data_IF_435700815495
#
_entry.id   IF_435700815495
#
_cell.length_a   1.000
_cell.length_b   1.000
_cell.length_c   1.000
_cell.angle_alpha   90.00
_cell.angle_beta   90.00
_cell.angle_gamma   90.00
#
_symmetry.space_group_name_H-M   'P 1'
#
loop_
_entity.id
_entity.type
_entity.pdbx_description
1 polymer ?
#
# COMPACT_ATOMS: atom_id res chain seq x y z
N UNK A 1 -31.61 44.04 0.59
CA UNK A 1 -30.91 42.60 1.59
C UNK A 1 -31.31 41.73 0.88
N UNK A 2 -32.33 40.97 0.84
CA UNK A 2 -32.75 39.40 0.52
C UNK A 2 -31.89 39.14 -0.69
N UNK A 3 -31.79 40.00 -2.02
CA UNK A 3 -30.89 40.02 -3.29
C UNK A 3 -29.15 39.78 -2.91
N UNK A 4 -28.83 40.86 -1.69
CA UNK A 4 -27.54 40.81 -1.52
C UNK A 4 -27.05 39.36 -0.69
N UNK A 5 -27.91 38.68 0.38
CA UNK A 5 -27.57 37.46 0.75
C UNK A 5 -27.58 36.55 -0.24
N UNK A 6 -28.64 36.21 -1.23
CA UNK A 6 -28.81 35.65 -2.17
C UNK A 6 -27.60 34.98 -3.26
N UNK A 7 -26.80 36.39 -3.21
CA UNK A 7 -25.91 36.71 -4.49
C UNK A 7 -24.26 36.16 -3.56
N UNK A 8 -24.65 36.34 -2.32
CA UNK A 8 -23.01 35.68 -0.87
C UNK A 8 -23.31 34.51 -1.37
N UNK A 9 -24.67 33.79 -0.74
CA UNK A 9 -24.94 32.37 -1.09
C UNK A 9 -24.28 31.53 -1.94
N UNK A 10 -24.97 32.47 -3.21
CA UNK A 10 -24.60 32.12 -4.54
C UNK A 10 -23.02 31.73 -5.01
N UNK A 11 -22.07 32.94 -4.49
CA UNK A 11 -20.81 32.93 -4.69
C UNK A 11 -19.38 31.85 -4.18
N UNK A 12 -20.46 31.59 -2.71
CA UNK A 12 -20.03 30.83 -1.43
C UNK A 12 -20.30 29.51 -2.02
N UNK A 13 -21.43 29.09 -2.67
CA UNK A 13 -21.57 27.73 -3.67
C UNK A 13 -20.99 27.75 -4.55
N UNK A 14 -20.24 28.65 -5.31
CA UNK A 14 -19.66 28.04 -6.45
C UNK A 14 -17.65 28.24 -5.86
N UNK A 15 -17.62 28.70 -4.93
CA UNK A 15 -16.68 28.65 -4.73
C UNK A 15 -16.21 26.75 -3.84
N UNK A 16 -17.28 26.89 -3.34
CA UNK A 16 -17.41 25.83 -3.11
C UNK A 16 -16.99 24.38 -3.72
N UNK A 17 -18.17 24.49 -5.18
CA UNK A 17 -18.03 23.72 -5.77
C UNK A 17 -16.70 23.50 -6.72
N UNK A 18 -15.90 24.57 -6.96
CA UNK A 18 -14.91 24.59 -7.55
C UNK A 18 -13.57 24.61 -6.96
N UNK A 19 -13.73 24.25 -5.00
CA UNK A 19 -12.59 23.56 -4.20
C UNK A 19 -12.99 22.67 -4.37
N UNK A 20 -14.21 21.55 -4.59
CA UNK A 20 -14.33 20.43 -4.74
C UNK A 20 -13.98 19.38 -6.04
N UNK A 21 -13.82 20.77 -7.33
CA UNK A 21 -13.42 19.96 -8.53
C UNK A 21 -11.97 19.96 -8.68
N UNK A 22 -11.50 20.57 -7.66
CA UNK A 22 -9.60 20.06 -7.60
C UNK A 22 -9.42 19.13 -6.93
N UNK A 23 -10.13 18.52 -6.10
CA UNK A 23 -9.59 17.44 -5.20
C UNK A 23 -10.45 16.11 -5.56
N UNK A 24 -9.72 15.68 -7.07
CA UNK A 24 -10.20 14.84 -7.44
C UNK A 24 -9.02 13.16 -6.84
N UNK A 25 -9.68 12.30 -6.82
CA UNK A 25 -8.54 11.17 -6.21
C UNK A 25 -7.92 10.96 -7.59
N UNK A 26 -7.98 11.51 -8.91
CA UNK A 26 -6.77 11.23 -9.86
C UNK A 26 -5.71 12.12 -9.83
N UNK A 27 -5.50 12.98 -9.19
CA UNK A 27 -4.25 13.22 -8.60
C UNK A 27 -3.49 12.67 -7.44
N UNK A 28 -4.42 11.99 -7.03
CA UNK A 28 -4.05 11.28 -6.13
C UNK A 28 -3.29 9.93 -6.86
N UNK A 29 -4.28 9.36 -7.87
CA UNK A 29 -3.77 8.22 -8.43
C UNK A 29 -2.16 8.68 -9.38
N UNK A 30 -2.39 9.54 -10.21
CA UNK A 30 -0.94 10.17 -10.54
C UNK A 30 0.54 10.58 -9.39
N UNK A 31 0.22 10.61 -8.51
CA UNK A 31 1.04 10.75 -7.46
C UNK A 31 1.61 9.24 -6.96
N UNK A 32 0.34 8.27 -7.30
CA UNK A 32 1.17 6.92 -6.45
C UNK A 32 1.99 6.20 -7.88
N UNK A 33 1.45 6.99 -8.89
CA UNK A 33 2.47 5.96 -9.85
C UNK A 33 3.42 6.01 -10.10
N UNK A 34 4.08 7.27 -9.98
CA UNK A 34 5.17 7.49 -9.36
C UNK A 34 6.44 6.54 -8.43
N UNK A 35 5.71 6.48 -7.39
CA UNK A 35 6.43 5.64 -6.70
C UNK A 35 6.41 3.74 -6.66
N UNK A 36 4.96 3.59 -7.58
CA UNK A 36 4.60 2.38 -8.06
C UNK A 36 5.65 2.42 -9.64
N UNK A 37 6.03 2.85 -10.56
CA UNK A 37 6.92 2.60 -11.69
C UNK A 37 8.21 2.24 -11.05
N UNK A 38 8.84 2.92 -9.79
CA UNK A 38 9.77 2.67 -9.17
C UNK A 38 10.12 1.73 -8.42
N UNK A 39 8.57 1.21 -8.25
CA UNK A 39 8.60 -0.20 -7.32
C UNK A 39 8.88 -1.39 -7.77
N UNK A 40 8.74 -1.65 -9.17
CA UNK A 40 8.56 -3.11 -9.88
C UNK A 40 9.16 -3.65 -9.80
N UNK A 41 10.57 -3.62 -9.84
CA UNK A 41 11.73 -4.62 -9.70
C UNK A 41 12.30 -3.68 -8.18
N UNK A 42 12.50 -4.64 -7.33
CA UNK A 42 13.54 -3.99 -6.47
C UNK A 42 14.86 -3.98 -6.66
N UNK A 43 15.63 -2.68 -6.03
CA UNK A 43 16.68 -2.15 -6.81
C UNK A 43 18.03 -3.39 -5.92
N UNK A 44 19.05 -3.56 -6.58
CA UNK A 44 19.64 -4.67 -6.76
C UNK A 44 21.29 -3.99 -6.38
N UNK A 45 21.59 -2.39 -6.21
CA UNK A 45 22.67 -2.07 -6.79
C UNK A 45 22.25 -0.36 -6.19
N UNK A 46 23.04 0.37 -5.49
CA UNK A 46 23.16 1.77 -5.30
C UNK A 46 22.49 2.58 -5.67
N UNK A 47 23.09 2.44 -7.14
CA UNK A 47 22.52 3.82 -8.04
C UNK A 47 21.02 3.05 -8.57
N UNK A 48 20.46 2.26 -8.28
CA UNK A 48 19.05 1.86 -8.31
C UNK A 48 18.07 2.09 -7.05
N UNK A 49 19.28 2.05 -5.73
CA UNK A 49 18.19 2.21 -4.76
C UNK A 49 18.01 3.84 -4.57
N UNK A 50 18.95 4.78 -5.06
CA UNK A 50 19.05 6.17 -5.04
C UNK A 50 17.76 6.79 -6.23
N UNK A 51 17.72 5.95 -6.99
CA UNK A 51 16.44 6.28 -8.23
C UNK A 51 15.35 5.70 -7.59
N UNK A 52 15.40 4.69 -6.63
CA UNK A 52 13.88 4.30 -6.16
C UNK A 52 13.54 5.46 -4.87
N UNK A 53 14.85 6.23 -4.68
CA UNK A 53 14.08 6.95 -3.20
C UNK A 53 14.10 8.28 -3.54
N UNK A 54 14.63 8.43 -4.98
CA UNK A 54 13.87 9.82 -5.80
C UNK A 54 12.18 9.64 -5.87
N UNK A 55 11.70 8.55 -6.56
CA UNK A 55 10.63 8.17 -6.79
C UNK A 55 9.88 8.42 -5.70
N UNK A 56 10.30 8.00 -4.31
CA UNK A 56 9.52 7.45 -2.85
C UNK A 56 9.65 9.36 -2.84
N UNK A 57 10.69 10.51 -2.81
CA UNK A 57 10.71 11.41 -2.28
C UNK A 57 9.20 11.89 -3.50
N UNK A 58 9.68 11.99 -4.53
CA UNK A 58 8.63 12.94 -5.70
C UNK A 58 7.19 12.48 -5.33
N UNK A 59 6.83 10.99 -4.93
CA UNK A 59 5.64 10.76 -4.47
C UNK A 59 5.04 11.28 -3.22
N UNK A 60 6.14 10.85 -2.22
CA UNK A 60 5.63 11.52 -0.79
C UNK A 60 5.44 13.61 -1.17
N UNK A 61 6.02 14.09 -1.82
CA UNK A 61 5.51 15.68 -2.22
C UNK A 61 4.52 16.17 -2.88
N UNK A 62 4.10 15.05 -3.74
CA UNK A 62 3.07 15.25 -4.43
C UNK A 62 1.39 15.01 -3.52
N UNK A 63 1.49 13.46 -2.68
CA UNK A 63 0.58 13.50 -1.87
C UNK A 63 1.03 14.88 -0.70
N UNK A 64 1.78 14.87 0.01
CA UNK A 64 1.65 15.95 0.51
C UNK A 64 0.77 17.57 -0.19
N UNK A 65 1.12 18.01 -1.15
CA UNK A 65 1.08 18.98 -1.88
C UNK A 65 -0.92 18.99 -2.07
N UNK A 66 -0.91 17.45 -2.51
CA UNK A 66 -2.34 17.47 -2.43
C UNK A 66 -3.67 17.31 -0.99
N UNK A 67 -2.42 16.52 -0.08
CA UNK A 67 -3.32 16.62 1.05
C UNK A 67 -3.45 17.82 1.78
N UNK A 68 -2.42 18.64 1.71
CA UNK A 68 -2.48 20.79 2.59
C UNK A 68 -3.99 21.31 1.35
N UNK A 69 -4.14 20.53 0.48
CA UNK A 69 -5.31 21.33 -0.53
C UNK A 69 -6.86 20.83 -0.03
N UNK A 70 -6.06 19.12 -0.34
CA UNK A 70 -7.81 18.44 -0.57
C UNK A 70 -7.90 17.46 1.17
N UNK A 71 -7.41 17.14 2.01
CA UNK A 71 -7.77 16.95 3.60
C UNK A 71 -7.76 17.73 4.44
N UNK A 72 -8.57 17.12 5.66
CA UNK A 72 -9.07 17.98 6.84
C UNK A 72 -7.17 18.01 7.42
N UNK A 73 -7.24 18.51 8.21
CA UNK A 73 -6.37 18.99 9.42
C UNK A 73 -6.34 17.73 10.93
N UNK A 74 -7.31 16.89 10.97
CA UNK A 74 -7.05 15.92 11.50
C UNK A 74 -6.46 14.76 10.62
N UNK A 75 -7.18 14.59 9.55
CA UNK A 75 -6.30 13.32 8.86
C UNK A 75 -4.74 13.53 8.63
N UNK A 76 -4.67 15.01 8.00
CA UNK A 76 -2.89 15.40 7.74
C UNK A 76 -1.54 14.66 9.09
N UNK A 77 -3.17 15.36 10.18
CA UNK A 77 -2.33 15.01 11.38
C UNK A 77 -2.15 13.46 12.04
N UNK A 78 -2.94 12.36 11.53
CA UNK A 78 -3.31 11.43 11.59
C UNK A 78 -2.48 10.79 10.46
N UNK A 79 -2.07 11.15 9.00
CA UNK A 79 -0.93 10.78 8.65
C UNK A 79 0.29 11.06 8.73
N UNK A 80 0.71 12.31 9.37
CA UNK A 80 2.23 12.28 9.71
C UNK A 80 2.26 11.21 11.04
N UNK A 81 1.11 11.38 11.73
CA UNK A 81 1.96 10.56 13.20
C UNK A 81 2.11 9.06 12.63
N UNK A 82 1.02 8.27 11.85
CA UNK A 82 1.41 6.95 10.97
C UNK A 82 2.73 7.21 10.17
N UNK A 83 3.27 8.12 9.49
CA UNK A 83 4.64 8.18 9.01
C UNK A 83 6.05 8.48 9.82
N UNK A 84 5.36 8.91 11.41
CA UNK A 84 6.54 9.05 11.87
C UNK A 84 6.76 8.82 13.16
N UNK A 85 6.48 7.20 12.98
CA UNK A 85 6.76 6.19 13.93
C UNK A 85 7.96 6.01 13.37
N UNK A 86 8.87 5.81 14.64
CA UNK A 86 10.36 5.81 14.94
C UNK A 86 10.64 4.83 13.90
N UNK A 87 10.61 3.81 13.66
CA UNK A 87 10.63 2.83 12.86
C UNK A 87 11.10 3.23 11.54
N UNK A 88 9.87 3.60 11.18
CA UNK A 88 9.44 4.39 9.73
C UNK A 88 10.53 5.07 9.14
N UNK A 89 10.48 6.20 10.07
CA UNK A 89 11.34 7.15 9.61
C UNK A 89 13.31 7.06 10.08
N UNK A 90 13.13 6.26 11.10
CA UNK A 90 14.82 5.97 11.21
C UNK A 90 14.70 4.98 9.81
N UNK A 91 14.28 3.86 9.03
CA UNK A 91 14.38 2.74 8.29
C UNK A 91 14.84 4.13 6.62
N UNK A 92 13.68 5.05 6.38
CA UNK A 92 13.89 5.65 5.42
C UNK A 92 14.94 6.72 5.86
N UNK A 93 15.33 7.14 6.59
CA UNK A 93 16.85 7.98 6.99
C UNK A 93 18.00 7.08 6.78
N UNK A 94 18.31 6.02 6.86
CA UNK A 94 19.08 4.73 6.84
C UNK A 94 19.10 4.56 5.12
N UNK A 95 17.84 4.29 4.73
CA UNK A 95 18.28 3.15 3.40
C UNK A 95 17.48 4.69 2.54
N UNK A 96 17.19 5.70 2.56
CA UNK A 96 17.08 6.61 1.68
C UNK A 96 17.93 7.93 1.90
N UNK A 97 18.33 8.61 2.69
CA UNK A 97 18.64 9.86 2.96
C UNK A 97 20.36 9.75 3.10
N UNK A 98 21.01 8.55 3.60
CA UNK A 98 22.27 8.01 3.83
C UNK A 98 22.89 7.43 2.87
N UNK A 99 23.82 7.91 2.20
CA UNK A 99 24.27 7.42 0.90
C UNK A 99 25.19 5.85 1.00
N UNK A 100 25.92 5.42 2.41
CA UNK A 100 26.24 4.82 2.44
C UNK A 100 25.55 4.35 3.93
N UNK A 101 25.21 3.05 4.56
CA UNK A 101 24.18 2.79 5.62
C UNK A 101 24.04 1.06 5.94
N UNK A 102 24.62 0.58 6.82
CA UNK A 102 24.01 -0.69 6.95
C UNK A 102 22.90 -1.27 6.52
N UNK A 103 21.77 -0.36 6.36
CA UNK A 103 20.69 -0.63 5.65
C UNK A 103 20.96 -1.17 4.51
N UNK A 104 21.13 -0.27 3.83
CA UNK A 104 21.56 -0.18 2.04
C UNK A 104 22.20 -1.54 2.12
N UNK A 105 23.31 -2.17 2.57
CA UNK A 105 24.38 -3.11 2.77
C UNK A 105 23.33 -4.53 3.35
N UNK A 106 22.83 -4.29 4.34
CA UNK A 106 21.42 -5.57 4.60
C UNK A 106 20.47 -6.05 3.77
N UNK A 107 20.01 -4.95 2.90
CA UNK A 107 18.99 -4.71 1.51
C UNK A 107 19.86 -5.40 0.34
N UNK A 108 20.94 -5.08 -0.09
CA UNK A 108 21.70 -5.14 -1.21
C UNK A 108 21.90 -7.23 -1.19
N UNK A 109 23.01 -7.48 0.05
CA UNK A 109 23.03 -8.52 0.82
C UNK A 109 21.77 -9.84 -0.10
N UNK A 110 20.33 -9.01 0.37
CA UNK A 110 19.12 -10.05 -0.18
C UNK A 110 18.73 -9.47 -1.16
N UNK A 111 18.93 -8.37 -1.86
CA UNK A 111 18.16 -7.78 -3.05
C UNK A 111 18.20 -8.66 -4.40
N UNK A 112 19.03 -9.30 -4.41
CA UNK A 112 18.69 -10.32 -6.04
C UNK A 112 17.59 -11.38 -5.64
N UNK A 113 18.02 -12.09 -4.57
CA UNK A 113 16.66 -12.86 -4.16
C UNK A 113 15.26 -12.50 -4.09
N UNK A 114 15.03 -11.74 -3.10
CA UNK A 114 14.16 -10.70 -2.90
C UNK A 114 13.76 -10.11 -4.58
N UNK A 115 14.25 -9.37 -5.26
CA UNK A 115 13.65 -9.34 -6.76
C UNK A 115 13.23 -10.43 -7.25
N UNK A 116 13.57 -11.34 -7.10
CA UNK A 116 13.31 -12.87 -8.03
C UNK A 116 11.76 -13.08 -6.71
N UNK A 117 11.55 -13.21 -5.95
CA UNK A 117 10.72 -13.43 -5.05
C UNK A 117 9.74 -12.99 -5.04
N UNK A 118 9.72 -11.53 -5.24
CA UNK A 118 8.72 -10.22 -5.68
C UNK A 118 8.19 -10.65 -6.98
N UNK A 119 8.72 -11.45 -7.89
CA UNK A 119 8.51 -11.20 -9.25
C UNK A 119 7.28 -12.76 -9.00
N UNK A 120 7.68 -13.62 -8.46
CA UNK A 120 6.96 -14.87 -8.41
C UNK A 120 5.60 -14.65 -7.15
N UNK A 121 6.15 -13.66 -6.17
CA UNK A 121 4.72 -13.30 -5.22
C UNK A 121 3.65 -12.53 -6.00
N UNK A 122 3.83 -11.61 -7.38
CA UNK A 122 2.80 -11.51 -8.04
C UNK A 122 1.59 -12.35 -7.76
N UNK A 123 1.57 -13.37 -7.97
CA UNK A 123 0.13 -14.81 -7.67
C UNK A 123 -0.24 -14.26 -6.61
N UNK A 124 0.34 -14.23 -5.39
CA UNK A 124 -0.29 -14.13 -3.80
C UNK A 124 -1.22 -12.58 -4.03
N UNK A 125 -0.53 -11.59 -4.38
CA UNK A 125 -0.85 -10.23 -4.48
C UNK A 125 -2.44 -9.95 -5.42
N UNK A 126 -2.22 -11.35 -6.74
CA UNK A 126 -3.50 -11.07 -7.84
C UNK A 126 -4.71 -12.07 -7.01
N UNK A 127 -4.35 -12.55 -6.36
CA UNK A 127 -5.49 -13.30 -5.26
C UNK A 127 -5.36 -12.93 -4.14
N UNK A 128 -4.89 -11.84 -3.54
CA UNK A 128 -5.42 -10.69 -2.31
C UNK A 128 -6.42 -9.78 -3.40
N UNK A 129 -5.95 -9.23 -4.19
CA UNK A 129 -6.84 -8.35 -5.28
C UNK A 129 -8.24 -9.07 -4.86
N UNK A 130 -8.46 -10.58 -5.65
CA UNK A 130 -9.62 -10.89 -5.92
C UNK A 130 -10.48 -11.27 -4.73
N UNK A 131 -9.68 -11.94 -3.59
CA UNK A 131 -10.45 -12.08 -2.12
C UNK A 131 -10.89 -10.56 -1.51
N UNK A 132 -10.11 -9.17 -1.94
CA UNK A 132 -10.40 -8.39 -1.19
C UNK A 132 -11.74 -7.82 -2.23
N UNK A 133 -11.66 -7.67 -3.58
CA UNK A 133 -13.13 -7.58 -4.65
C UNK A 133 -14.10 -8.15 -3.79
N UNK A 134 -14.00 -9.75 -3.43
CA UNK A 134 -14.87 -10.51 -3.12
C UNK A 134 -15.30 -9.52 -1.62
N UNK A 135 -14.78 -9.45 -0.85
CA UNK A 135 -14.58 -9.21 0.52
C UNK A 135 -15.82 -7.74 0.72
N UNK A 136 -15.24 -6.27 -0.16
CA UNK A 136 -16.24 -5.45 -0.35
C UNK A 136 -17.28 -5.46 -0.81
N UNK A 137 -17.50 -6.50 -1.80
CA UNK A 137 -19.05 -6.75 -2.00
C UNK A 137 -19.68 -7.84 -1.25
N UNK A 138 -19.01 -8.25 0.11
CA UNK A 138 -19.57 -8.98 0.77
C UNK A 138 -20.26 -8.07 1.41
N UNK A 139 -21.58 -8.93 2.56
CA UNK A 139 -22.41 -8.44 3.86
C UNK A 139 -21.23 -8.18 4.62
N UNK A 140 -21.52 -6.44 5.19
CA UNK A 140 -20.72 -6.41 6.35
C UNK A 140 -20.08 -7.21 7.40
N UNK A 141 -20.94 -8.00 7.97
CA UNK A 141 -20.34 -9.28 8.67
C UNK A 141 -19.15 -10.18 8.41
N UNK A 142 -18.87 -10.33 7.08
CA UNK A 142 -18.36 -11.31 6.65
C UNK A 142 -17.01 -10.01 5.84
N UNK A 143 -16.81 -9.17 5.65
CA UNK A 143 -15.51 -8.31 5.44
C UNK A 143 -14.91 -8.70 6.37
N UNK A 144 -14.78 -8.34 7.68
CA UNK A 144 -13.48 -8.12 8.12
C UNK A 144 -12.93 -9.49 8.11
N UNK A 145 -13.96 -10.96 8.69
CA UNK A 145 -13.41 -12.44 7.98
C UNK A 145 -12.62 -12.61 6.65
N UNK A 146 -12.92 -11.88 5.64
CA UNK A 146 -12.56 -12.71 4.68
C UNK A 146 -11.44 -11.29 4.30
N UNK A 147 -11.60 -10.13 4.36
CA UNK A 147 -9.91 -9.74 4.78
C UNK A 147 -8.99 -10.20 5.47
N UNK A 148 -9.12 -10.20 6.44
CA UNK A 148 -8.21 -10.79 7.07
C UNK A 148 -7.66 -12.02 7.17
N UNK A 149 -8.47 -13.42 6.51
CA UNK A 149 -8.12 -14.23 6.16
C UNK A 149 -7.41 -14.21 4.44
N UNK A 150 -7.71 -13.16 3.76
CA UNK A 150 -7.29 -12.86 2.35
C UNK A 150 -5.54 -11.85 2.61
N UNK A 151 -5.68 -11.28 3.46
CA UNK A 151 -4.04 -10.68 3.84
C UNK A 151 -3.33 -11.43 4.46
N UNK A 152 -3.80 -12.53 5.50
CA UNK A 152 -2.76 -13.81 5.55
C UNK A 152 -2.71 -14.99 5.09
N UNK A 153 -3.67 -15.00 4.26
CA UNK A 153 -3.09 -16.20 3.22
C UNK A 153 -1.69 -15.29 2.15
N UNK A 154 -2.09 -14.48 1.90
CA UNK A 154 -1.11 -13.26 1.27
C UNK A 154 0.10 -13.39 1.64
N UNK A 155 0.13 -13.04 2.94
CA UNK A 155 1.63 -12.94 3.64
C UNK A 155 1.97 -14.25 3.84
N UNK A 156 1.40 -15.58 3.93
CA UNK A 156 2.00 -17.04 4.11
C UNK A 156 2.28 -17.28 2.46
N UNK A 157 1.84 -17.20 1.31
CA UNK A 157 1.97 -17.37 0.73
C UNK A 157 3.25 -16.73 -0.31
N UNK A 158 3.36 -15.21 0.08
CA UNK A 158 5.05 -14.53 -0.08
C UNK A 158 6.13 -14.94 0.68
N UNK A 159 5.91 -15.45 1.63
CA UNK A 159 7.06 -16.00 3.10
C UNK A 159 7.69 -17.11 2.29
N UNK A 160 6.36 -18.14 2.01
CA UNK A 160 6.50 -19.43 1.61
C UNK A 160 7.70 -19.04 0.29
N UNK A 161 7.30 -18.65 -0.28
CA UNK A 161 8.19 -17.77 -1.75
C UNK A 161 9.65 -17.51 -1.46
N UNK A 162 9.67 -16.65 -0.07
CA UNK A 162 10.76 -15.90 0.28
C UNK A 162 11.61 -16.84 0.66
N UNK A 163 11.05 -17.46 1.52
CA UNK A 163 11.81 -19.05 2.22
C UNK A 163 12.56 -19.84 1.32
N UNK A 164 11.67 -19.64 0.41
CA UNK A 164 12.18 -20.95 -0.78
C UNK A 164 13.33 -20.54 -1.45
N UNK A 165 13.56 -18.88 -2.02
CA UNK A 165 13.97 -18.11 -2.83
C UNK A 165 15.62 -17.66 -2.38
N UNK A 166 15.20 -17.26 -1.16
CA UNK A 166 15.98 -16.58 0.00
C UNK A 166 16.49 -17.54 1.24
N UNK A 167 16.52 -18.27 1.74
CA UNK A 167 16.66 -18.99 2.65
C UNK A 167 15.74 -18.42 3.83
N UNK A 168 15.60 -19.07 5.57
CA UNK A 168 15.29 -17.94 6.70
C UNK A 168 15.85 -16.91 6.61
N UNK A 169 16.86 -16.72 6.19
CA UNK A 169 17.61 -15.43 6.55
C UNK A 169 17.52 -14.42 5.80
N UNK A 170 16.44 -13.89 4.47
CA UNK A 170 15.90 -13.70 3.44
C UNK A 170 14.75 -13.42 3.76
N UNK A 171 14.18 -14.39 4.54
CA UNK A 171 12.64 -14.33 4.82
C UNK A 171 12.71 -13.79 6.39
N UNK A 172 13.52 -13.55 7.34
CA UNK A 172 13.94 -12.72 8.58
C UNK A 172 13.76 -11.63 8.43
N UNK A 173 14.68 -11.41 7.00
CA UNK A 173 14.73 -9.65 6.78
C UNK A 173 14.35 -8.67 6.12
N UNK A 174 13.08 -9.90 5.30
CA UNK A 174 12.11 -9.32 4.39
C UNK A 174 10.91 -9.07 5.39
N UNK A 175 10.62 -9.90 6.73
CA UNK A 175 9.85 -9.59 7.90
C UNK A 175 10.03 -8.23 8.81
N UNK A 176 11.62 -8.21 8.79
CA UNK A 176 11.88 -7.04 9.54
C UNK A 176 11.37 -5.58 8.94
N UNK A 177 12.33 -5.72 7.64
CA UNK A 177 12.01 -4.99 6.35
C UNK A 177 10.50 -4.10 6.45
N UNK A 178 9.67 -4.93 6.65
CA UNK A 178 8.17 -4.76 6.29
C UNK A 178 7.46 -3.98 7.32
N UNK A 179 8.00 -4.95 8.70
CA UNK A 179 7.78 -4.10 9.82
C UNK A 179 8.13 -2.57 9.83
N UNK A 180 9.51 -2.30 9.58
CA UNK A 180 10.00 -1.10 9.49
C UNK A 180 9.24 -0.21 8.86
N UNK A 181 9.06 -0.82 7.80
CA UNK A 181 8.12 0.46 6.54
C UNK A 181 6.65 0.21 7.06
N UNK A 182 5.93 -0.73 7.23
CA UNK A 182 4.59 -0.40 7.76
C UNK A 182 4.62 0.59 8.86
N UNK A 183 5.64 0.86 10.23
CA UNK A 183 5.76 1.23 10.91
C UNK A 183 4.56 0.68 12.46
N UNK A 184 3.15 0.17 11.79
CA UNK A 184 2.28 -0.44 12.69
C UNK A 184 2.46 -1.44 12.61
N UNK A 185 1.90 -2.95 13.90
CA UNK A 185 1.52 -4.02 14.00
C UNK A 185 -0.22 -4.55 13.90
N UNK A 186 -0.66 -3.11 13.55
CA UNK A 186 -2.09 -2.91 13.53
C UNK A 186 -2.55 -4.39 12.71
N UNK A 187 -2.33 -4.48 11.38
CA UNK A 187 -2.64 -5.58 11.06
C UNK A 187 -2.81 -6.92 10.92
N UNK A 188 -1.18 -6.99 11.80
CA UNK A 188 -1.15 -8.48 12.15
C UNK A 188 -1.48 -8.90 13.44
N UNK A 189 -2.23 -7.71 14.55
CA UNK A 189 -3.15 -7.41 15.64
C UNK A 189 -4.48 -8.29 15.46
N UNK A 190 -4.41 -7.46 14.41
CA UNK A 190 -6.49 -7.26 14.22
C UNK A 190 -6.94 -8.31 13.14
N UNK A 191 -5.81 -9.13 12.66
CA UNK A 191 -6.19 -10.21 12.30
C UNK A 191 -5.37 -11.58 12.76
N UNK A 192 -4.69 -11.91 14.14
CA UNK A 192 -3.63 -12.91 14.84
C UNK A 192 -4.82 -14.06 14.56
N UNK A 193 -6.19 -13.90 14.99
CA UNK A 193 -6.93 -15.13 14.88
C UNK A 193 -7.41 -15.66 13.60
N UNK A 194 -6.65 -15.40 12.53
CA UNK A 194 -7.89 -16.26 10.93
C UNK A 194 -5.74 -16.29 10.57
N UNK A 195 -6.41 -17.88 11.04
CA UNK A 195 -5.43 -18.69 10.34
C UNK A 195 -5.47 -19.03 9.11
N UNK A 196 -4.66 -18.88 8.70
CA UNK A 196 -4.75 -18.89 6.71
C UNK A 196 -4.91 -20.66 6.31
N UNK A 197 -4.74 -21.15 7.51
CA UNK A 197 -4.76 -22.75 6.92
C UNK A 197 -6.08 -23.59 7.52
N UNK A 198 -6.64 -22.40 8.01
CA UNK A 198 -7.88 -23.22 8.66
C UNK A 198 -9.20 -23.16 7.62
N UNK A 199 -9.87 -24.26 8.60
CA UNK A 199 -11.14 -24.22 7.65
C UNK A 199 -11.98 -23.37 7.08
N UNK A 200 -12.38 -22.63 8.04
CA UNK A 200 -12.89 -21.28 7.99
C UNK A 200 -12.43 -20.11 6.96
N UNK A 201 -10.96 -20.19 7.00
CA UNK A 201 -10.21 -19.09 6.06
C UNK A 201 -10.18 -19.77 4.65
N UNK A 202 -10.18 -21.40 4.58
CA UNK A 202 -10.00 -21.67 2.92
C UNK A 202 -11.22 -21.85 2.24
N UNK A 203 -12.79 -22.22 3.69
CA UNK A 203 -13.74 -21.99 2.60
C UNK A 203 -14.30 -20.68 2.28
N UNK A 204 -13.95 -19.42 2.64
CA UNK A 204 -14.74 -18.19 2.37
C UNK A 204 -13.79 -17.37 1.71
N UNK A 205 -12.89 -17.92 0.84
CA UNK A 205 -11.91 -17.40 0.05
C UNK A 205 -12.20 -17.92 -0.95
N UNK A 206 -11.98 -17.05 -2.38
CA UNK A 206 -12.10 -17.91 -3.73
C UNK A 206 -10.79 -18.61 -3.93
N UNK A 207 -10.85 -19.79 -4.43
CA UNK A 207 -9.51 -20.50 -4.36
C UNK A 207 -8.25 -19.67 -5.14
N UNK A 208 -6.93 -20.34 -4.73
CA UNK A 208 -5.59 -19.73 -5.61
C UNK A 208 -5.42 -19.67 -6.69
N UNK A 209 -5.14 -18.67 -7.93
CA UNK A 209 -5.31 -18.40 -9.20
C UNK A 209 -6.54 -18.22 -9.95
N UNK A 210 -7.57 -17.93 -8.60
CA UNK A 210 -9.02 -17.49 -9.39
C UNK A 210 -8.75 -16.15 -10.08
N UNK A 211 -9.44 -16.29 -11.52
CA UNK A 211 -9.02 -14.94 -12.38
C UNK A 211 -9.69 -13.50 -11.77
N UNK A 212 -9.58 -12.06 -11.91
CA UNK A 212 -10.67 -11.14 -11.12
C UNK A 212 -11.66 -11.22 -12.65
N UNK A 213 -12.86 -11.10 -11.72
CA UNK A 213 -13.96 -10.76 -12.65
C UNK A 213 -13.73 -9.82 -13.48
N UNK A 214 -14.97 -9.68 -14.41
CA UNK A 214 -14.59 -8.06 -15.59
C UNK A 214 -15.38 -6.86 -15.13
N UNK A 215 -15.35 -7.32 -13.37
CA UNK A 215 -16.24 -6.35 -13.01
C UNK A 215 -15.21 -4.68 -12.38
N UNK A 216 -15.13 -4.11 -12.88
CA UNK A 216 -14.40 -2.82 -12.93
C UNK A 216 -14.86 -2.38 -11.35
N UNK A 217 -14.05 -2.92 -9.92
CA UNK A 217 -14.43 -2.80 -8.84
C UNK A 217 -14.72 -1.32 -8.61
N UNK A 218 -16.00 -0.97 -8.02
CA UNK A 218 -16.12 1.04 -7.77
C UNK A 218 -15.32 1.22 -6.72
N UNK A 219 -14.69 -0.02 -5.69
CA UNK A 219 -13.55 0.76 -4.76
C UNK A 219 -12.22 1.43 -5.26
N UNK A 220 -12.08 2.13 -4.49
CA UNK A 220 -10.68 3.07 -5.28
C UNK A 220 -9.20 1.79 -4.41
N UNK A 221 -9.83 0.96 -3.12
CA UNK A 221 -8.52 0.26 -2.97
C UNK A 221 -8.52 -0.63 -4.07
N UNK A 222 -9.45 -1.46 -4.59
CA UNK A 222 -9.22 -2.16 -5.10
C UNK A 222 -8.70 -1.74 -6.82
N UNK A 223 -9.24 -0.71 -7.16
CA UNK A 223 -8.38 -0.11 -8.12
C UNK A 223 -6.42 0.23 -7.60
N UNK A 224 -6.22 0.51 -6.44
CA UNK A 224 -4.85 0.50 -6.05
C UNK A 224 -4.34 -0.71 -6.33
N UNK A 225 -4.88 -1.72 -5.94
CA UNK A 225 -4.61 -3.28 -5.62
C UNK A 225 -4.79 -3.62 -6.86
N UNK A 226 -5.59 -3.85 -7.78
CA UNK A 226 -5.63 -4.17 -8.97
C UNK A 226 -4.37 -3.55 -9.87
N UNK A 227 -3.61 -2.25 -10.00
CA UNK A 227 -2.69 -1.80 -10.38
C UNK A 227 -1.31 -2.34 -9.83
N UNK A 228 -1.20 -2.49 -8.49
CA UNK A 228 -0.06 -3.30 -7.96
C UNK A 228 -0.15 -4.70 -8.79
N UNK A 229 -1.20 -5.48 -8.54
CA UNK A 229 -0.67 -6.78 -9.32
C UNK A 229 -1.12 -6.83 -10.52
N UNK A 230 -1.22 -6.08 -11.34
CA UNK A 230 -0.82 -5.89 -12.72
C UNK A 230 0.12 -5.96 -13.16
N UNK A 231 1.11 -5.38 -12.69
CA UNK A 231 2.46 -5.08 -12.92
C UNK A 231 3.77 -6.11 -12.69
#
# INVERSE_FOLDING_TARGET
MKYLLIGIAFLALVAIVRAQSSCHLRELDLCLASGLASGQNLPTTIAEINKQCNGFKEMNECIGNYSRRCSTKAMRDFMRSVTSQGDVKSWYSEFCTKDSSEEREKFLKHSTCLNTAQKESRSCTRDLTVALDKAINSDIENRIPEMCCAVRRMRKCSSDIIEGKCGKEGMKYMGQMLQSVAGTRIPEIACRDYDPTSQKCVSILPAPGTKPGNTKSNSVLSRLLNTYSAL
#
